data_IF_020455058755
#
_entry.id   IF_020455058755
#
_cell.length_a   1.000
_cell.length_b   1.000
_cell.length_c   1.000
_cell.angle_alpha   90.00
_cell.angle_beta   90.00
_cell.angle_gamma   90.00
#
_symmetry.space_group_name_H-M   'P 1'
#
loop_
_entity.id
_entity.type
_entity.pdbx_description
1 polymer ?
#
# COMPACT_ATOMS: atom_id res chain seq x y z
N UNK A 1 -21.62 -17.38 1.11
CA UNK A 1 -21.45 -16.12 1.55
C UNK A 1 -20.28 -15.59 1.68
N UNK A 2 -20.68 -14.54 0.83
CA UNK A 2 -20.07 -13.45 0.87
C UNK A 2 -19.32 -12.85 2.06
N UNK A 3 -17.81 -13.25 2.10
CA UNK A 3 -17.25 -12.53 3.54
C UNK A 3 -16.85 -11.24 3.16
N UNK A 4 -17.42 -10.23 3.66
CA UNK A 4 -17.29 -8.45 3.49
C UNK A 4 -16.22 -8.56 4.29
N UNK A 5 -14.96 -7.75 3.50
CA UNK A 5 -13.84 -7.00 3.95
C UNK A 5 -14.32 -5.51 5.00
N UNK A 6 -13.74 -5.69 5.78
CA UNK A 6 -14.08 -5.03 6.84
C UNK A 6 -12.83 -3.53 6.50
N UNK A 7 -13.72 -2.31 6.59
CA UNK A 7 -12.86 -1.17 6.36
C UNK A 7 -11.99 -0.99 7.77
N UNK A 8 -11.19 -0.12 6.92
CA UNK A 8 -9.68 0.25 8.02
C UNK A 8 -10.46 1.17 8.94
N UNK A 9 -10.25 1.08 10.17
CA UNK A 9 -10.10 2.74 10.65
C UNK A 9 -8.16 3.22 10.66
N UNK A 10 -8.24 4.62 10.92
CA UNK A 10 -6.97 4.91 10.77
C UNK A 10 -5.86 4.19 11.81
N UNK A 11 -6.37 4.17 12.95
CA UNK A 11 -6.25 3.67 14.11
C UNK A 11 -5.45 2.29 13.65
N UNK A 12 -5.98 1.53 13.37
CA UNK A 12 -5.84 -0.19 12.85
C UNK A 12 -4.74 0.16 11.75
N UNK A 13 -4.85 0.79 10.79
CA UNK A 13 -3.60 1.68 9.31
C UNK A 13 -2.40 1.81 9.88
N UNK A 14 -2.85 2.74 11.18
CA UNK A 14 -1.19 3.30 11.57
C UNK A 14 -0.57 1.84 11.74
N UNK A 15 -1.37 1.34 13.09
CA UNK A 15 -1.02 -0.15 13.70
C UNK A 15 -0.11 -0.96 12.88
N UNK A 16 -1.02 -1.02 12.17
CA UNK A 16 -0.43 -2.38 10.80
C UNK A 16 0.72 -1.91 10.38
N UNK A 17 0.65 -0.68 9.82
CA UNK A 17 2.13 -0.57 8.60
C UNK A 17 3.09 -0.01 9.90
N UNK A 18 3.11 0.58 10.91
CA UNK A 18 3.86 0.42 11.80
C UNK A 18 4.55 -1.01 12.12
N UNK A 19 3.64 -2.03 12.42
CA UNK A 19 4.34 -3.59 12.79
C UNK A 19 4.88 -4.20 11.84
N UNK A 20 4.58 -3.80 10.46
CA UNK A 20 5.21 -4.77 9.66
C UNK A 20 6.42 -3.85 9.44
N UNK A 21 6.68 -2.35 9.32
CA UNK A 21 8.03 -1.80 9.41
C UNK A 21 8.90 -2.16 10.33
N UNK A 22 8.47 -2.86 11.72
CA UNK A 22 9.15 -3.47 12.59
C UNK A 22 10.01 -4.09 12.73
N UNK A 23 8.99 -5.13 12.44
CA UNK A 23 8.79 -6.67 12.62
C UNK A 23 7.87 -6.66 13.91
N UNK A 24 8.11 -8.26 13.93
CA UNK A 24 7.46 -8.61 15.23
C UNK A 24 8.45 -10.14 15.27
N UNK A 25 7.85 -10.67 16.34
CA UNK A 25 7.49 -12.24 16.77
C UNK A 25 6.52 -12.80 17.11
N UNK A 26 6.14 -14.05 16.20
CA UNK A 26 4.75 -14.79 16.73
C UNK A 26 4.66 -15.18 17.98
N UNK A 27 3.83 -16.03 18.61
CA UNK A 27 3.71 -16.12 19.98
C UNK A 27 4.43 -17.87 19.92
N UNK A 28 4.67 -18.40 18.61
CA UNK A 28 5.41 -19.78 18.24
C UNK A 28 6.65 -19.93 18.66
N UNK A 29 7.48 -18.68 18.89
CA UNK A 29 8.61 -17.91 18.24
C UNK A 29 9.27 -17.98 17.28
N UNK A 30 8.40 -17.61 16.06
CA UNK A 30 8.52 -17.26 14.52
C UNK A 30 8.83 -15.59 14.62
N UNK A 31 10.49 -15.57 13.68
CA UNK A 31 10.98 -14.32 13.74
C UNK A 31 9.78 -13.76 12.30
N UNK A 32 9.44 -12.74 12.32
CA UNK A 32 8.81 -11.51 11.09
C UNK A 32 9.39 -10.49 11.11
N UNK A 33 10.89 -10.43 9.98
CA UNK A 33 11.59 -9.49 9.82
C UNK A 33 10.54 -8.00 9.65
N UNK A 34 10.98 -7.19 9.57
CA UNK A 34 10.66 -5.45 8.97
C UNK A 34 10.61 -5.87 7.88
N UNK A 35 9.43 -5.40 6.67
CA UNK A 35 9.38 -5.61 5.51
C UNK A 35 8.49 -4.41 5.16
N UNK A 36 9.86 -3.13 5.04
CA UNK A 36 9.51 -1.76 4.55
C UNK A 36 8.25 -1.85 3.09
N UNK A 37 8.98 -2.37 2.22
CA UNK A 37 8.67 -3.09 0.82
C UNK A 37 6.80 -3.08 1.21
N UNK A 38 6.44 -4.15 1.75
CA UNK A 38 4.39 -4.57 1.73
C UNK A 38 4.15 -3.37 2.61
N UNK A 39 5.04 -2.64 3.56
CA UNK A 39 3.95 -1.15 4.12
C UNK A 39 4.06 -0.67 3.53
N UNK A 40 5.46 -0.19 2.45
CA UNK A 40 4.83 1.02 1.26
C UNK A 40 4.21 0.85 0.73
N UNK A 41 3.82 -0.56 -0.33
CA UNK A 41 3.01 -1.27 -1.29
C UNK A 41 1.22 -0.70 -0.26
N UNK A 42 1.23 -0.82 0.81
CA UNK A 42 -0.13 -1.08 1.35
C UNK A 42 -0.32 0.66 1.70
N UNK A 43 0.21 1.28 2.24
CA UNK A 43 0.24 2.43 2.00
C UNK A 43 0.01 3.27 0.92
N UNK A 44 0.53 3.12 0.02
CA UNK A 44 0.06 3.58 -1.22
C UNK A 44 -1.32 3.38 -1.78
N UNK A 45 -1.99 2.39 -1.31
CA UNK A 45 -3.29 1.82 -1.39
C UNK A 45 -3.71 2.52 -0.79
N UNK A 46 -3.41 2.67 0.29
CA UNK A 46 -4.12 3.68 1.26
C UNK A 46 -4.42 5.26 0.79
N UNK A 47 -3.67 5.65 0.07
CA UNK A 47 -3.29 6.91 0.07
C UNK A 47 -3.50 7.51 -1.57
N UNK A 48 -3.72 6.24 -2.24
CA UNK A 48 -4.02 6.55 -3.99
C UNK A 48 -5.30 5.51 -4.24
N UNK A 49 -6.06 4.97 -3.55
CA UNK A 49 -7.47 4.07 -3.58
C UNK A 49 -7.25 3.56 -4.71
N UNK A 50 -5.56 2.67 -5.14
CA UNK A 50 -5.97 1.47 -6.20
C UNK A 50 -5.79 0.46 -5.70
N UNK A 51 -6.01 -0.79 -6.35
CA UNK A 51 -5.88 -1.96 -6.40
C UNK A 51 -4.43 -1.97 -5.53
N UNK A 52 -4.15 -3.32 -5.05
CA UNK A 52 -2.80 -3.98 -4.85
C UNK A 52 -2.28 -4.13 -5.59
N UNK A 53 -2.81 -4.97 -7.34
CA UNK A 53 -2.22 -5.23 -8.76
C UNK A 53 -1.99 -3.82 -9.13
N UNK A 54 -2.48 -2.80 -8.58
CA UNK A 54 -2.31 -2.03 -9.85
C UNK A 54 -0.63 -0.80 -8.89
N UNK A 55 -0.89 -1.04 -7.88
CA UNK A 55 0.21 -0.58 -6.82
C UNK A 55 1.66 -1.57 -7.48
N UNK A 56 1.17 -3.09 -7.06
CA UNK A 56 2.27 -3.61 -7.59
C UNK A 56 2.95 -3.18 -9.12
N UNK A 57 2.25 -3.29 -9.99
CA UNK A 57 2.88 -2.39 -11.28
C UNK A 57 3.27 -0.82 -11.49
N UNK A 58 3.34 -0.38 -10.20
CA UNK A 58 3.60 1.31 -10.54
C UNK A 58 4.77 1.61 -10.71
N UNK A 59 5.18 2.45 -11.34
CA UNK A 59 6.23 3.03 -11.66
C UNK A 59 6.58 4.47 -11.84
N UNK A 60 7.35 4.89 -11.06
CA UNK A 60 7.67 6.33 -10.82
C UNK A 60 7.25 7.37 -12.19
N UNK A 61 7.66 6.87 -13.09
CA UNK A 61 7.10 7.72 -14.86
C UNK A 61 5.59 7.09 -14.92
N UNK A 62 5.17 7.05 -14.06
CA UNK A 62 3.63 6.93 -14.21
C UNK A 62 2.99 7.77 -13.99
N UNK A 63 4.23 8.59 -13.03
CA UNK A 63 2.93 10.14 -12.02
C UNK A 63 4.19 11.20 -13.15
N UNK A 64 3.53 12.22 -13.74
CA UNK A 64 4.03 13.34 -14.68
C UNK A 64 3.72 14.28 -13.96
N UNK A 65 4.62 15.35 -14.26
CA UNK A 65 4.52 16.50 -13.44
C UNK A 65 3.68 17.53 -14.94
N UNK A 66 2.20 17.96 -14.13
CA UNK A 66 1.34 18.92 -15.34
C UNK A 66 1.20 20.29 -14.22
N UNK A 67 1.80 21.37 -15.03
CA UNK A 67 2.20 22.56 -14.07
C UNK A 67 2.44 22.61 -12.62
N UNK A 68 1.65 22.79 -11.50
CA UNK A 68 2.52 22.40 -10.15
C UNK A 68 1.97 21.19 -9.40
N UNK A 69 1.30 20.52 -10.41
CA UNK A 69 0.47 19.32 -9.71
C UNK A 69 1.09 18.06 -10.36
N UNK A 70 1.30 17.24 -9.54
CA UNK A 70 1.80 15.79 -10.39
C UNK A 70 0.57 14.93 -10.42
N UNK A 71 0.79 14.19 -11.96
CA UNK A 71 -0.99 13.11 -12.48
C UNK A 71 -0.21 11.79 -12.67
N UNK A 72 -0.85 10.84 -12.02
CA UNK A 72 -1.29 9.40 -12.35
C UNK A 72 -2.18 9.10 -13.28
N UNK A 73 -1.21 8.26 -14.64
CA UNK A 73 -2.11 8.12 -15.55
C UNK A 73 -1.31 6.22 -15.69
N UNK A 74 -2.37 5.27 -15.06
CA UNK A 74 -2.01 4.15 -15.33
C UNK A 74 -3.89 3.04 -15.96
N UNK A 75 -3.02 2.28 -16.63
CA UNK A 75 -4.34 0.93 -17.11
C UNK A 75 -3.90 0.25 -15.93
N UNK A 76 -5.80 0.10 -15.36
CA UNK A 76 -5.89 -0.94 -14.25
C UNK A 76 -5.58 -1.97 -14.91
N UNK A 77 -5.03 -3.60 -14.07
CA UNK A 77 -4.58 -4.76 -14.18
C UNK A 77 -5.86 -5.21 -14.65
N UNK A 78 -7.38 -5.33 -13.46
CA UNK A 78 -8.29 -5.93 -13.50
C UNK A 78 -8.95 -5.92 -14.79
N UNK A 79 -9.71 -4.27 -14.73
CA UNK A 79 -10.80 -3.90 -15.88
C UNK A 79 -10.01 -3.42 -17.18
N UNK A 80 -8.63 -3.22 -17.42
CA UNK A 80 -8.11 -2.40 -18.67
C UNK A 80 -8.51 -1.46 -18.65
N UNK A 81 -8.99 -0.52 -17.70
CA UNK A 81 -9.48 1.30 -17.70
C UNK A 81 -8.25 1.64 -17.57
N UNK A 82 -8.46 3.17 -18.40
CA UNK A 82 -7.57 4.17 -17.64
C UNK A 82 -8.33 5.07 -16.61
N UNK A 83 -7.20 4.92 -15.62
CA UNK A 83 -7.64 5.90 -14.27
C UNK A 83 -6.28 6.83 -14.73
N UNK A 84 -6.89 8.26 -14.48
CA UNK A 84 -5.85 9.26 -14.12
C UNK A 84 -6.73 10.15 -13.09
N UNK A 85 -5.94 10.49 -12.32
CA UNK A 85 -5.70 11.90 -11.05
C UNK A 85 -4.66 12.52 -10.85
N UNK A 86 -4.86 13.55 -9.89
CA UNK A 86 -3.62 14.37 -8.65
C UNK A 86 -3.45 13.77 -8.16
N UNK A 87 -2.06 13.10 -8.23
CA UNK A 87 -1.12 12.66 -6.90
C UNK A 87 -0.82 13.87 -6.15
N UNK A 88 -1.58 14.32 -4.34
CA UNK A 88 -0.88 15.04 -3.84
C UNK A 88 0.93 15.23 -3.66
N UNK A 89 1.34 16.03 -3.56
CA UNK A 89 2.68 16.34 -3.81
C UNK A 89 3.45 15.44 -2.66
N UNK A 90 2.80 15.71 -1.32
CA UNK A 90 3.04 14.81 -0.05
C UNK A 90 3.60 13.31 -0.50
N UNK A 91 2.51 12.50 -1.17
CA UNK A 91 2.08 11.93 -1.87
C UNK A 91 3.67 11.22 -2.76
N UNK A 92 3.64 12.01 -3.50
CA UNK A 92 4.35 12.22 -4.56
C UNK A 92 5.85 12.31 -4.15
N UNK A 93 6.31 12.81 -3.03
CA UNK A 93 7.58 12.84 -2.36
C UNK A 93 7.91 11.62 -1.71
N UNK A 94 6.82 11.10 -0.98
CA UNK A 94 7.09 10.08 -0.68
C UNK A 94 7.58 9.18 -1.31
N UNK A 95 6.70 8.52 -2.38
CA UNK A 95 7.11 7.64 -3.50
C UNK A 95 8.66 7.56 -3.93
N UNK A 96 9.06 9.50 -4.76
CA UNK A 96 10.14 9.33 -4.77
C UNK A 96 11.42 9.22 -4.16
N UNK A 97 11.38 9.61 -2.81
CA UNK A 97 11.86 9.29 -1.72
C UNK A 97 12.45 8.00 -1.71
N UNK A 98 11.31 6.85 -1.55
CA UNK A 98 11.18 5.26 -1.77
C UNK A 98 12.26 4.38 -2.75
N UNK A 99 11.95 5.23 -3.81
CA UNK A 99 12.41 5.01 -5.03
C UNK A 99 14.04 5.32 -5.06
N UNK A 100 14.41 6.30 -4.69
CA UNK A 100 15.91 6.83 -4.09
C UNK A 100 16.16 5.74 -3.45
N UNK A 101 15.98 5.77 -2.19
CA UNK A 101 16.20 4.83 -1.12
C UNK A 101 16.50 3.79 -1.64
N UNK A 102 15.36 2.90 -2.30
CA UNK A 102 16.03 1.39 -2.66
C UNK A 102 16.40 1.18 -4.45
N UNK A 103 17.18 2.32 -4.86
CA UNK A 103 17.73 2.68 -6.30
C UNK A 103 17.19 2.12 -7.46
N UNK A 104 15.59 2.14 -6.86
CA UNK A 104 14.89 1.82 -8.04
C UNK A 104 14.70 3.02 -9.55
N UNK A 105 15.04 2.18 -10.28
CA UNK A 105 14.83 3.40 -12.09
C UNK A 105 13.56 3.98 -11.82
N UNK A 106 13.33 5.17 -12.47
CA UNK A 106 12.14 5.50 -12.64
C UNK A 106 10.91 4.65 -13.75
N UNK A 107 11.25 3.92 -14.30
CA UNK A 107 10.60 2.96 -15.38
C UNK A 107 10.85 1.50 -15.01
N UNK A 108 11.22 1.15 -13.56
CA UNK A 108 10.99 -0.18 -12.97
C UNK A 108 9.94 0.07 -12.26
N UNK A 109 9.02 -1.27 -11.71
CA UNK A 109 8.18 -1.28 -10.91
C UNK A 109 8.64 -0.74 -9.66
N UNK A 110 7.88 -0.04 -9.20
CA UNK A 110 8.53 0.37 -7.46
C UNK A 110 8.66 -0.74 -6.66
N UNK A 111 7.42 -2.09 -6.98
CA UNK A 111 7.67 -3.23 -5.87
C UNK A 111 7.79 -4.74 -6.75
N UNK A 112 8.93 -5.40 -6.19
CA UNK A 112 9.51 -6.25 -6.98
C UNK A 112 8.81 -7.67 -6.26
N UNK A 113 7.81 -7.88 -5.73
CA UNK A 113 6.96 -8.81 -4.93
C UNK A 113 5.77 -9.03 -5.22
N UNK A 114 4.52 -10.17 -5.49
CA UNK A 114 3.55 -10.60 -5.76
C UNK A 114 2.66 -10.05 -4.82
N UNK A 115 1.25 -10.03 -5.22
CA UNK A 115 0.28 -9.56 -4.31
C UNK A 115 -0.04 -10.69 -3.52
N UNK A 116 0.05 -12.35 -4.06
CA UNK A 116 0.05 -13.28 -2.84
C UNK A 116 1.61 -12.80 -1.69
N UNK A 117 2.36 -12.35 -2.03
CA UNK A 117 3.08 -12.16 -0.49
C UNK A 117 2.88 -11.04 0.06
N UNK A 118 2.28 -10.60 -0.32
CA UNK A 118 1.74 -8.87 0.68
C UNK A 118 0.64 -9.27 1.30
N UNK A 119 -0.48 -10.31 0.64
CA UNK A 119 -1.45 -10.56 1.24
C UNK A 119 -0.67 -11.99 2.42
N UNK A 120 -0.13 -12.29 2.39
CA UNK A 120 0.55 -13.21 3.45
C UNK A 120 0.70 -12.36 4.06
N UNK A 121 1.88 -11.54 4.07
CA UNK A 121 2.68 -10.73 4.85
C UNK A 121 1.42 -10.25 5.65
N UNK A 122 0.20 -9.43 5.04
CA UNK A 122 -0.23 -8.77 6.16
C UNK A 122 -1.36 -9.62 6.69
N UNK A 123 -1.46 -11.26 6.27
CA UNK A 123 -2.08 -11.91 7.32
C UNK A 123 -1.54 -12.35 8.87
N UNK A 124 0.14 -12.50 8.12
CA UNK A 124 0.50 -13.07 9.48
C UNK A 124 0.33 -11.43 10.84
N UNK A 125 0.50 -10.59 10.21
CA UNK A 125 0.67 -9.13 10.69
C UNK A 125 -0.80 -8.76 11.57
N UNK A 126 -2.15 -9.12 10.81
CA UNK A 126 -3.00 -9.17 11.56
C UNK A 126 -3.62 -10.07 12.57
N UNK A 127 -2.90 -11.46 12.62
CA UNK A 127 -3.16 -12.63 13.29
C UNK A 127 -2.36 -12.59 14.49
N UNK A 128 -0.89 -11.60 14.53
CA UNK A 128 -0.36 -11.06 15.46
C UNK A 128 -0.81 -9.69 16.22
N UNK A 129 -1.74 -9.39 15.66
CA UNK A 129 -2.39 -8.23 16.43
C UNK A 129 -3.66 -8.87 16.92
N UNK A 130 -3.92 -9.46 16.20
CA UNK A 130 -5.79 -10.07 16.22
C UNK A 130 -6.31 -9.77 16.07
N UNK A 131 -6.55 -8.83 14.83
CA UNK A 131 -7.23 -8.52 13.87
C UNK A 131 -7.72 -9.16 13.32
N UNK A 132 -9.50 -9.37 12.38
CA UNK A 132 -10.06 -9.95 11.58
C UNK A 132 -10.77 -9.65 10.38
N UNK A 133 -10.91 -9.81 9.37
CA UNK A 133 -11.91 -9.42 8.36
C UNK A 133 -10.81 -8.15 7.82
N UNK A 134 -9.55 -8.09 7.77
CA UNK A 134 -8.83 -7.24 6.95
C UNK A 134 -8.33 -8.11 6.14
N UNK A 135 -8.19 -7.17 4.39
CA UNK A 135 -7.66 -7.77 3.83
C UNK A 135 -6.73 -6.80 3.04
N UNK A 136 -5.93 -6.65 1.68
CA UNK A 136 -5.51 -5.35 0.83
C UNK A 136 -6.80 -4.85 0.81
N UNK A 137 -7.69 -5.02 0.37
CA UNK A 137 -9.29 -4.34 -0.19
C UNK A 137 -9.25 -3.48 0.99
N UNK A 138 -9.11 -3.68 2.39
CA UNK A 138 -9.75 -2.71 3.77
C UNK A 138 -8.99 -1.35 3.45
N UNK A 139 -7.37 -1.29 2.56
CA UNK A 139 -6.38 -0.35 2.97
C UNK A 139 -7.18 0.97 1.93
N UNK A 140 -8.15 0.40 0.23
CA UNK A 140 -8.87 1.37 -0.46
C UNK A 140 -9.68 2.52 0.40
N UNK A 141 -10.25 1.74 1.73
CA UNK A 141 -11.55 2.33 2.51
C UNK A 141 -11.36 3.19 3.85
N UNK A 142 -10.04 3.83 4.12
CA UNK A 142 -9.70 3.62 4.95
C UNK A 142 -10.90 4.99 6.32
N UNK A 143 -11.54 4.42 7.17
CA UNK A 143 -12.31 5.13 7.82
C UNK A 143 -11.31 6.77 8.38
N UNK A 144 -11.92 7.34 8.15
CA UNK A 144 -10.74 8.30 8.54
C UNK A 144 -12.09 9.78 9.30
N UNK A 145 -11.52 10.28 10.75
CA UNK A 145 -11.74 10.59 11.59
C UNK A 145 -12.00 12.18 10.72
N UNK A 146 -13.24 12.84 10.53
CA UNK A 146 -13.43 14.05 10.08
C UNK A 146 -13.25 15.04 11.35
N UNK A 147 -11.76 15.89 11.34
CA UNK A 147 -11.87 16.86 12.33
C UNK A 147 -12.52 18.04 11.90
N UNK A 148 -13.61 18.44 12.93
CA UNK A 148 -14.29 19.64 12.34
C UNK A 148 -14.15 20.81 13.17
#
# INVERSE_FOLDING_TARGET
MNKKTVALTEEQYKLIITTIRQGFICSDGHIVKPNNRVATALSLEANLGLRISDILHLRLSDIIRDGDRYRLNIIEQKTQKRREFTVPTDIYIYIQSYALENNIHPNAKLFDISERAVTKHLKLTCDYLELKGIGSHSFRSILRQVSM
#
